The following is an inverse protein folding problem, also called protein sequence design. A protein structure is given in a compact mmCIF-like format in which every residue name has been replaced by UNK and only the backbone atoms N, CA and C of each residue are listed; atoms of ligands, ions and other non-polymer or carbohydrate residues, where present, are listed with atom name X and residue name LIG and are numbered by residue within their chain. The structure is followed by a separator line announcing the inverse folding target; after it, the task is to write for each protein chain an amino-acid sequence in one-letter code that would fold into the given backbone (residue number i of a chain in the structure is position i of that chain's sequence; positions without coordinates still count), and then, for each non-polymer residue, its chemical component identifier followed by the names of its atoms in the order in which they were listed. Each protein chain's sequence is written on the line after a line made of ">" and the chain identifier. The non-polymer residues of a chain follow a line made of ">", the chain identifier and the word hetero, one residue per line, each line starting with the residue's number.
data_IF_953226786156
#
_entry.id   IF_953226786156
#
_cell.length_a   1.000
_cell.length_b   1.000
_cell.length_c   1.000
_cell.angle_alpha   90.00
_cell.angle_beta   90.00
_cell.angle_gamma   90.00
#
_symmetry.space_group_name_H-M   'P 1'
#
loop_
_entity.id
_entity.type
_entity.pdbx_description
1 polymer ?
#
# COMPACT_ATOMS: atom_id res chain seq x y z
N UNK A 1 -16.15 3.76 -2.52
CA UNK A 1 -15.21 3.21 -1.90
C UNK A 1 -15.26 1.63 -1.18
N UNK A 2 -14.47 0.57 -1.18
CA UNK A 2 -14.71 -0.65 -1.28
C UNK A 2 -14.87 -1.11 0.65
N UNK A 3 -15.59 -1.59 1.07
CA UNK A 3 -16.18 -1.67 2.35
C UNK A 3 -15.27 -2.29 3.51
N UNK A 4 -14.42 -3.21 2.55
CA UNK A 4 -13.42 -4.21 3.34
C UNK A 4 -12.31 -3.58 3.73
N UNK A 5 -12.15 -1.89 3.09
CA UNK A 5 -10.84 -1.54 3.76
C UNK A 5 -11.47 -0.83 5.29
N UNK A 6 -12.29 -0.31 5.02
CA UNK A 6 -12.92 0.42 6.23
C UNK A 6 -12.38 1.77 6.07
N UNK A 7 -10.80 2.15 6.56
CA UNK A 7 -10.46 2.97 6.71
C UNK A 7 -8.82 2.74 6.06
N UNK A 8 -7.94 3.59 5.84
CA UNK A 8 -7.27 4.06 5.36
C UNK A 8 -6.62 3.30 4.28
N UNK A 9 -6.08 3.62 3.40
CA UNK A 9 -5.81 2.96 1.62
C UNK A 9 -7.28 3.15 0.87
N UNK A 10 -8.23 3.46 1.57
CA UNK A 10 -9.63 3.76 0.32
C UNK A 10 -9.11 4.48 -0.34
N UNK A 11 -8.54 5.77 -0.29
CA UNK A 11 -8.23 6.99 -1.47
C UNK A 11 -6.69 6.24 -2.70
N UNK A 12 -6.36 5.48 -2.18
CA UNK A 12 -5.40 4.88 -2.58
C UNK A 12 -5.69 3.40 -3.28
N UNK A 13 -6.97 3.02 -3.06
CA UNK A 13 -7.89 1.64 -3.73
C UNK A 13 -8.70 2.57 -4.66
N UNK A 14 -9.28 3.59 -4.39
CA UNK A 14 -9.66 4.37 -5.75
C UNK A 14 -9.18 5.15 -6.53
N UNK A 15 -7.63 5.61 -6.76
CA UNK A 15 -7.06 6.23 -7.45
C UNK A 15 -6.52 5.23 -8.08
N UNK A 16 -5.97 3.88 -7.39
CA UNK A 16 -5.37 3.15 -8.40
C UNK A 16 -6.15 2.50 -8.95
N UNK A 17 -7.46 2.16 -8.49
CA UNK A 17 -8.45 1.66 -9.55
C UNK A 17 -8.89 2.50 -10.79
N UNK A 18 -8.75 3.83 -10.19
CA UNK A 18 -8.91 4.76 -11.33
C UNK A 18 -7.77 4.33 -12.79
N UNK A 19 -6.52 4.65 -12.29
CA UNK A 19 -5.42 4.75 -13.09
C UNK A 19 -5.25 3.19 -13.68
N UNK A 20 -5.88 1.76 -13.26
CA UNK A 20 -5.94 0.87 -14.11
C UNK A 20 -7.12 0.99 -15.05
N UNK A 21 -8.47 2.18 -15.17
CA UNK A 21 -8.62 2.30 -16.12
C UNK A 21 -9.11 3.30 -17.05
N UNK A 22 -7.65 3.96 -17.05
CA UNK A 22 -6.89 5.11 -17.47
C UNK A 22 -7.49 6.77 -17.17
N UNK A 23 -8.44 6.18 -16.20
CA UNK A 23 -9.10 7.67 -15.46
C UNK A 23 -7.86 8.54 -14.45
N UNK A 24 -7.35 10.04 -14.66
CA UNK A 24 -6.20 10.21 -14.18
C UNK A 24 -6.78 10.60 -12.86
N UNK A 25 -6.33 10.81 -12.00
CA UNK A 25 -6.24 11.62 -10.52
C UNK A 25 -5.71 12.84 -10.46
N UNK A 26 -6.22 14.03 -10.09
CA UNK A 26 -5.80 15.18 -10.04
C UNK A 26 -5.77 16.01 -8.55
N UNK A 27 -4.87 17.03 -8.20
CA UNK A 27 -4.66 17.61 -7.62
C UNK A 27 -5.54 18.83 -7.52
N UNK A 28 -6.62 19.33 -6.56
CA UNK A 28 -7.42 20.20 -6.52
C UNK A 28 -6.96 21.15 -5.23
N UNK A 29 -5.96 22.24 -5.98
CA UNK A 29 -5.51 22.82 -5.12
C UNK A 29 -6.27 23.46 -3.97
N UNK A 30 -7.51 24.18 -4.50
CA UNK A 30 -8.32 25.14 -3.79
C UNK A 30 -9.60 24.45 -3.33
N UNK A 31 -9.47 23.08 -3.55
CA UNK A 31 -10.31 21.95 -2.09
C UNK A 31 -9.98 21.90 -0.86
N UNK A 32 -10.72 22.70 -0.19
CA UNK A 32 -9.91 22.71 1.35
C UNK A 32 -10.92 21.68 1.86
N UNK A 33 -10.33 20.75 2.97
CA UNK A 33 -10.78 19.94 3.71
C UNK A 33 -10.69 19.97 5.11
N UNK A 34 -11.24 20.26 5.93
CA UNK A 34 -11.14 20.52 7.54
C UNK A 34 -11.04 19.41 8.19
N UNK A 35 -9.81 18.48 8.59
CA UNK A 35 -9.55 17.14 9.45
C UNK A 35 -9.79 17.64 10.84
N UNK A 36 -10.37 17.22 11.76
CA UNK A 36 -10.62 17.34 12.83
C UNK A 36 -9.26 16.87 13.45
N UNK A 37 -8.62 17.85 14.29
CA UNK A 37 -7.42 16.71 14.95
C UNK A 37 -7.70 15.85 16.23
N UNK A 38 -8.83 15.92 16.75
CA UNK A 38 -9.62 14.91 17.51
C UNK A 38 -10.29 13.95 17.07
N UNK A 39 -10.39 13.82 15.60
CA UNK A 39 -11.08 12.63 15.02
C UNK A 39 -10.90 11.84 14.93
N UNK A 40 -11.45 10.10 14.30
CA UNK A 40 -10.77 8.99 14.42
C UNK A 40 -9.31 8.75 14.07
N UNK A 41 -7.84 9.33 14.41
CA UNK A 41 -7.18 9.00 14.73
C UNK A 41 -6.72 8.41 15.29
N UNK A 42 -6.84 6.82 14.84
CA UNK A 42 -6.05 5.83 16.16
C UNK A 42 -4.56 6.01 15.87
N UNK A 43 -3.93 6.90 16.52
CA UNK A 43 -2.51 7.55 16.91
C UNK A 43 -2.20 6.46 17.64
N UNK A 44 -1.22 5.77 16.78
CA UNK A 44 -0.08 4.42 17.54
C UNK A 44 -1.09 3.13 18.17
N UNK A 45 -2.36 2.93 17.47
CA UNK A 45 -3.06 1.76 17.95
C UNK A 45 -2.84 0.65 17.20
N UNK A 46 -2.82 -0.70 17.81
CA UNK A 46 -2.83 -1.36 17.04
C UNK A 46 -3.82 -1.88 16.09
N UNK A 47 -5.20 -1.29 16.10
CA UNK A 47 -6.19 -1.32 15.33
C UNK A 47 -5.40 -0.72 14.12
N UNK A 48 -5.10 1.05 14.33
CA UNK A 48 -4.78 1.53 12.89
C UNK A 48 -3.70 0.56 12.39
N UNK A 49 -2.50 0.07 12.96
CA UNK A 49 -1.59 -0.66 12.22
C UNK A 49 -2.05 -1.79 11.63
N UNK A 50 -3.06 -2.52 12.26
CA UNK A 50 -3.82 -4.05 11.57
C UNK A 50 -4.43 -3.44 10.13
N UNK A 51 -4.75 -2.20 10.46
CA UNK A 51 -5.90 -1.63 8.99
C UNK A 51 -4.96 -1.19 7.63
N UNK A 52 -3.53 -0.27 8.04
CA UNK A 52 -2.54 -0.09 7.39
C UNK A 52 -1.97 -1.21 6.63
N UNK A 53 -1.50 -2.46 7.52
CA UNK A 53 -0.79 -3.40 6.80
C UNK A 53 -1.70 -4.64 6.20
N UNK A 54 -3.32 -4.91 6.48
CA UNK A 54 -3.82 -5.51 5.69
C UNK A 54 -4.44 -4.98 4.75
N UNK A 55 -4.53 -3.90 4.40
CA UNK A 55 -5.10 -3.02 3.44
C UNK A 55 -4.18 -2.67 2.33
N UNK A 56 -3.22 -1.99 3.44
CA UNK A 56 -1.82 -2.57 1.70
C UNK A 56 -1.67 -3.87 1.02
N UNK A 57 -1.54 -5.43 2.01
CA UNK A 57 -1.49 -5.82 0.91
C UNK A 57 -3.11 -7.00 0.00
N UNK A 58 -4.01 -6.51 0.79
CA UNK A 58 -5.24 -6.08 -0.24
C UNK A 58 -5.16 -5.39 -1.60
N UNK A 59 -4.57 -4.27 -1.75
CA UNK A 59 -4.41 -3.50 -2.88
C UNK A 59 -3.21 -4.31 -3.85
N UNK A 60 -2.12 -4.57 -3.00
CA UNK A 60 -1.10 -5.42 -3.58
C UNK A 60 -1.60 -6.40 -4.48
N UNK A 61 -2.70 -7.24 -3.38
CA UNK A 61 -2.98 -8.74 -4.03
C UNK A 61 -4.30 -8.38 -5.36
N UNK A 62 -5.26 -7.78 -5.35
CA UNK A 62 -6.17 -7.07 -5.97
C UNK A 62 -5.58 -6.08 -7.52
N UNK A 63 -5.04 -5.30 -6.98
CA UNK A 63 -4.33 -4.16 -8.29
C UNK A 63 -3.30 -4.94 -9.17
N UNK A 64 -2.18 -5.41 -8.80
CA UNK A 64 -1.68 -5.85 -9.77
C UNK A 64 -2.12 -7.31 -10.32
N UNK A 65 -1.64 -7.48 -11.89
CA UNK A 65 -1.99 -8.53 -12.24
C UNK A 65 -0.73 -9.75 -11.55
N UNK A 66 -1.30 -11.32 -11.60
CA UNK A 66 -0.75 -12.23 -11.21
C UNK A 66 0.60 -12.24 -11.47
N UNK A 67 0.92 -11.79 -13.02
CA UNK A 67 2.56 -11.82 -14.05
C UNK A 67 3.00 -10.79 -12.89
N UNK A 68 2.97 -9.79 -12.74
CA UNK A 68 3.49 -8.71 -12.23
C UNK A 68 3.48 -9.00 -10.49
N UNK A 69 2.54 -9.39 -10.11
CA UNK A 69 2.96 -9.64 -8.62
C UNK A 69 4.03 -10.77 -8.30
N UNK A 70 3.84 -11.57 -9.16
CA UNK A 70 4.72 -13.09 -9.06
C UNK A 70 6.29 -12.40 -8.97
N UNK A 71 6.52 -11.25 -10.51
CA UNK A 71 7.82 -10.79 -10.80
C UNK A 71 8.08 -10.09 -9.02
N UNK A 72 7.48 -9.33 -8.93
CA UNK A 72 7.42 -8.49 -7.79
C UNK A 72 7.85 -9.22 -6.52
N UNK A 73 7.31 -10.23 -6.44
CA UNK A 73 7.17 -11.25 -5.06
C UNK A 73 8.83 -10.87 -4.25
N UNK A 74 10.13 -11.01 -5.20
CA UNK A 74 11.20 -10.80 -4.31
C UNK A 74 11.39 -9.72 -3.84
N UNK A 75 11.67 -8.50 -3.93
CA UNK A 75 11.71 -6.93 -3.82
C UNK A 75 10.51 -6.88 -2.29
N UNK A 76 8.98 -7.36 -2.83
CA UNK A 76 8.09 -7.48 -1.61
C UNK A 76 8.46 -8.07 -0.63
N UNK A 77 8.77 -9.13 -0.70
CA UNK A 77 9.26 -10.09 0.44
C UNK A 77 10.68 -9.06 1.45
N UNK A 78 10.99 -8.97 0.67
CA UNK A 78 12.61 -7.60 1.23
C UNK A 78 11.88 -6.37 2.20
N UNK A 79 10.89 -5.80 1.62
CA UNK A 79 10.12 -4.91 2.40
C UNK A 79 9.39 -5.43 3.38
N UNK A 80 8.76 -6.91 3.06
CA UNK A 80 7.83 -7.56 4.41
C UNK A 80 8.92 -7.81 5.00
N UNK A 81 10.54 -8.00 5.17
CA UNK A 81 11.07 -8.33 6.31
C UNK A 81 11.16 -6.78 7.21
N UNK A 82 11.80 -5.69 6.36
CA UNK A 82 11.98 -4.25 6.93
C UNK A 82 10.47 -4.17 7.76
N UNK A 83 9.55 -4.03 7.42
CA UNK A 83 8.21 -3.70 7.66
C UNK A 83 7.94 -4.80 8.82
N UNK A 84 8.47 -5.61 8.99
CA UNK A 84 8.11 -6.83 10.24
C UNK A 84 9.10 -6.35 11.31
N UNK A 85 10.58 -6.03 11.20
CA UNK A 85 11.24 -5.63 11.70
C UNK A 85 10.47 -3.74 12.39
N UNK A 86 10.23 -3.42 11.48
CA UNK A 86 9.48 -2.06 12.65
C UNK A 86 8.94 -2.14 13.29
N UNK A 87 7.70 -3.00 13.22
CA UNK A 87 6.51 -3.66 13.47
C UNK A 87 7.36 -4.20 14.88
N UNK A 88 7.92 -5.13 15.15
CA UNK A 88 8.89 -5.74 16.13
C UNK A 88 8.77 -4.71 17.25
N UNK A 89 9.68 -3.21 16.41
CA UNK A 89 10.38 -2.22 17.22
C UNK A 89 9.23 -1.64 18.20
N UNK A 90 8.31 -1.69 17.33
CA UNK A 90 6.91 -0.64 17.77
C UNK A 90 6.48 -1.52 18.97
N UNK A 91 6.48 -2.56 19.00
CA UNK A 91 5.36 -3.57 19.98
C UNK A 91 3.94 -3.95 19.15
N UNK A 92 4.14 -3.97 17.80
CA UNK A 92 2.82 -4.17 17.35
C UNK A 92 2.87 -4.92 15.91
N UNK A 93 4.05 -6.13 16.50
CA UNK A 93 4.31 -7.59 15.77
C UNK A 93 2.54 -7.93 15.58
N UNK A 94 2.10 -8.27 16.55
CA UNK A 94 0.11 -9.18 17.32
C UNK A 94 -0.37 -8.55 15.90
N UNK A 95 -0.21 -6.82 15.51
CA UNK A 95 -0.90 -6.63 14.75
C UNK A 95 -0.82 -6.92 13.22
N UNK A 96 0.08 -6.79 12.64
CA UNK A 96 1.05 -7.54 11.41
C UNK A 96 0.35 -9.01 11.28
N UNK A 97 0.94 -9.95 12.18
CA UNK A 97 0.50 -11.30 12.37
C UNK A 97 -1.59 -11.25 12.04
N UNK A 98 -2.21 -10.33 12.84
CA UNK A 98 -3.64 -10.46 12.35
C UNK A 98 -3.74 -10.07 11.61
N UNK A 99 -3.20 -9.36 10.64
CA UNK A 99 -3.74 -8.95 9.53
C UNK A 99 -3.17 -9.64 8.09
N UNK A 100 -1.77 -10.30 8.45
CA UNK A 100 -1.66 -11.33 7.44
C UNK A 100 -2.72 -12.53 7.58
N UNK A 101 -3.16 -12.99 8.64
CA UNK A 101 -4.15 -13.75 9.18
C UNK A 101 -5.62 -13.23 8.30
N UNK A 102 -5.61 -12.48 8.88
CA UNK A 102 -6.92 -11.74 8.24
C UNK A 102 -6.85 -12.01 6.28
N UNK A 103 -6.01 -11.53 5.95
CA UNK A 103 -5.63 -11.45 4.45
C UNK A 103 -6.13 -13.26 3.85
N UNK A 104 -5.50 -14.34 4.65
CA UNK A 104 -5.75 -15.48 4.57
C UNK A 104 -7.26 -16.20 4.72
N UNK A 105 -7.59 -15.77 5.49
CA UNK A 105 -9.27 -15.42 5.97
C UNK A 105 -10.10 -15.23 4.98
N UNK A 106 -9.46 -14.27 4.44
CA UNK A 106 -10.95 -13.45 3.53
C UNK A 106 -10.67 -13.98 2.26
N UNK A 107 -9.18 -14.70 2.01
CA UNK A 107 -9.19 -14.76 0.35
C UNK A 107 -9.35 -15.12 -0.62
N UNK A 108 -10.99 -15.94 -0.51
CA UNK A 108 -11.94 -15.79 -1.45
C UNK A 108 -12.56 -14.58 -1.72
N UNK A 109 -12.54 -13.94 -1.12
CA UNK A 109 -13.14 -12.31 -1.27
C UNK A 109 -12.04 -11.84 -1.74
N UNK A 110 -11.07 -11.94 -1.28
CA UNK A 110 -9.86 -11.02 -2.00
C UNK A 110 -9.71 -11.46 -3.52
N UNK A 111 -10.29 -12.85 -3.71
CA UNK A 111 -9.70 -13.44 -5.39
C UNK A 111 -10.93 -13.14 -6.28
N UNK A 112 -12.36 -12.85 -5.20
CA UNK A 112 -13.19 -12.26 -5.91
C UNK A 112 -12.93 -10.94 -6.41
N UNK A 113 -12.74 -9.88 -6.09
CA UNK A 113 -12.70 -8.70 -6.37
C UNK A 113 -11.46 -8.58 -6.85
N UNK A 114 -10.31 -9.13 -7.17
CA UNK A 114 -9.21 -9.16 -8.30
C UNK A 114 -10.06 -9.80 -9.35
N UNK A 115 -10.58 -10.40 -9.70
CA UNK A 115 -11.23 -10.36 -11.05
C UNK A 115 -12.44 -9.75 -11.30
N UNK A 116 -13.03 -9.17 -10.60
CA UNK A 116 -14.04 -8.09 -10.69
C UNK A 116 -12.83 -6.49 -11.45
N UNK A 117 -11.82 -6.37 -10.27
CA UNK A 117 -10.59 -4.95 -11.31
C UNK A 117 -10.06 -5.39 -12.26
N UNK A 118 -9.85 -7.04 -12.60
CA UNK A 118 -8.84 -7.39 -13.59
C UNK A 118 -9.44 -7.04 -14.75
N UNK A 119 -11.32 -7.27 -14.68
CA UNK A 119 -12.02 -7.58 -15.92
C UNK A 119 -11.85 -5.86 -16.59
N UNK A 120 -11.94 -4.77 -15.69
CA UNK A 120 -12.60 -3.57 -16.06
C UNK A 120 -10.81 -2.84 -16.39
N UNK A 121 -10.17 -3.71 -16.38
CA UNK A 121 -8.40 -3.33 -16.39
C UNK A 121 -7.91 -2.88 -17.60
N UNK A 122 -7.58 -1.83 -18.00
CA UNK A 122 -7.84 -1.46 -19.64
C UNK A 122 -5.85 -0.89 -19.55
N UNK A 123 -5.42 -0.41 -18.35
CA UNK A 123 -3.68 -0.16 -18.86
C UNK A 123 -3.25 -1.42 -17.72
N UNK A 124 -1.89 -1.59 -18.50
CA UNK A 124 -1.01 -2.56 -18.60
C UNK A 124 -0.49 -2.04 -17.06
N UNK A 125 0.48 -2.97 -16.00
CA UNK A 125 0.95 -2.56 -14.85
C UNK A 125 2.48 -2.39 -14.85
N UNK A 126 2.83 -2.71 -16.50
CA UNK A 126 4.47 -1.85 -16.85
C UNK A 126 3.99 -0.38 -17.05
N UNK A 127 2.86 0.49 -17.77
CA UNK A 127 2.30 1.84 -18.18
C UNK A 127 1.93 2.38 -16.38
N UNK A 128 1.05 1.40 -15.88
CA UNK A 128 0.93 1.87 -14.72
C UNK A 128 2.12 2.06 -13.43
N UNK A 129 3.43 1.21 -13.36
CA UNK A 129 4.51 2.10 -12.51
C UNK A 129 5.43 2.55 -12.91
N UNK A 130 5.08 3.24 -14.48
CA UNK A 130 6.03 4.68 -14.35
C UNK A 130 5.87 5.48 -13.99
N UNK A 131 4.22 5.83 -13.53
CA UNK A 131 3.94 6.88 -12.70
C UNK A 131 3.77 6.74 -11.00
N UNK A 132 4.50 5.86 -10.82
CA UNK A 132 4.50 5.70 -9.22
C UNK A 132 5.78 5.95 -8.82
N UNK A 133 6.22 6.72 -7.53
CA UNK A 133 7.04 7.46 -7.25
C UNK A 133 8.16 6.34 -6.37
N UNK A 134 8.86 6.50 -6.60
CA UNK A 134 9.83 5.97 -6.26
C UNK A 134 10.69 6.07 -4.92
N UNK A 135 10.13 7.40 -4.21
CA UNK A 135 10.21 7.78 -2.81
C UNK A 135 9.07 7.48 -1.63
N UNK A 136 9.52 7.29 -0.66
CA UNK A 136 8.76 7.28 0.34
C UNK A 136 8.82 8.21 1.56
N UNK A 137 7.79 9.63 1.75
CA UNK A 137 7.68 10.10 2.50
C UNK A 137 7.14 9.98 3.92
N UNK A 138 8.99 9.36 4.81
CA UNK A 138 8.19 9.19 6.15
C UNK A 138 8.19 10.34 6.80
N UNK A 139 7.07 10.80 7.56
CA UNK A 139 7.14 11.99 8.51
C UNK A 139 7.81 12.01 9.46
N UNK A 140 8.73 13.24 9.70
CA UNK A 140 9.79 13.41 10.89
C UNK A 140 9.61 12.88 12.55
N UNK A 141 8.26 12.59 12.85
CA UNK A 141 7.27 12.30 13.78
C UNK A 141 7.80 10.62 14.01
N UNK A 142 7.86 9.56 12.99
CA UNK A 142 7.76 8.48 12.70
C UNK A 142 9.60 7.77 12.74
N UNK A 143 10.29 8.76 12.28
CA UNK A 143 11.63 7.94 12.33
C UNK A 143 12.82 9.30 12.21
N UNK A 144 14.16 8.86 12.54
CA UNK A 144 14.90 10.24 12.84
C UNK A 144 15.46 10.35 11.61
N UNK A 145 16.19 11.90 10.99
CA UNK A 145 15.85 12.28 9.46
C UNK A 145 17.25 11.31 8.94
N UNK A 146 17.91 10.56 9.54
CA UNK A 146 19.42 9.94 8.88
C UNK A 146 18.86 8.43 8.77
N UNK A 147 17.62 7.84 9.54
CA UNK A 147 17.23 6.68 8.84
C UNK A 147 16.22 7.15 7.71
N UNK A 148 15.68 7.85 7.67
CA UNK A 148 14.59 8.03 6.52
C UNK A 148 15.71 8.26 4.96
N UNK A 149 16.83 9.04 5.52
CA UNK A 149 17.57 8.96 4.50
C UNK A 149 18.19 7.87 3.31
N UNK A 150 18.67 6.74 4.44
CA UNK A 150 19.07 5.51 4.28
C UNK A 150 18.24 4.72 3.57
N UNK A 151 16.69 4.49 4.63
CA UNK A 151 15.92 3.89 4.47
C UNK A 151 15.09 4.23 2.52
N UNK A 152 15.10 5.66 2.50
CA UNK A 152 14.68 6.07 1.16
C UNK A 152 15.29 5.53 0.37
N UNK A 153 16.80 6.19 0.18
CA UNK A 153 17.59 5.11 -0.82
C UNK A 153 17.60 3.89 -1.04
N UNK A 154 17.23 2.94 0.06
CA UNK A 154 17.45 1.54 -0.27
C UNK A 154 15.82 1.34 -1.32
N UNK A 155 15.18 2.29 -0.57
CA UNK A 155 13.78 1.71 -1.06
C UNK A 155 13.73 2.41 -2.76
N UNK A 156 14.02 3.52 -2.68
CA UNK A 156 14.86 4.18 -3.98
C UNK A 156 15.26 2.78 -4.90
N UNK A 157 16.29 2.26 -4.76
CA UNK A 157 17.09 1.17 -5.51
C UNK A 157 16.41 0.34 -5.65
N UNK A 158 15.84 -0.51 -5.05
CA UNK A 158 14.89 -1.30 -4.90
C UNK A 158 13.62 -1.11 -5.80
N UNK A 159 12.69 0.02 -5.71
CA UNK A 159 11.70 0.26 -6.66
C UNK A 159 12.22 0.30 -8.33
N UNK A 160 13.23 1.35 -8.36
CA UNK A 160 13.76 1.13 -9.89
C UNK A 160 14.53 -0.46 -10.09
N UNK A 161 15.21 -0.81 -9.50
CA UNK A 161 15.32 -2.35 -9.75
C UNK A 161 14.30 -3.41 -10.41
N UNK A 162 13.20 -3.31 -8.83
CA UNK A 162 11.81 -4.09 -9.72
C UNK A 162 11.21 -3.75 -10.36
N UNK A 163 11.17 -2.37 -11.01
CA UNK A 163 10.43 -1.95 -12.47
C UNK A 163 10.80 -2.10 -13.24
N UNK A 164 12.45 -2.85 -14.05
CA UNK A 164 12.78 -3.12 -15.00
C UNK A 164 12.40 -4.78 -15.04
N UNK A 165 11.54 -5.92 -14.34
CA UNK A 165 11.51 -6.47 -14.44
C UNK A 165 9.69 -6.54 -14.96
N UNK A 166 9.31 -5.30 -14.48
CA UNK A 166 7.83 -5.05 -15.26
C UNK A 166 8.02 -4.75 -16.60
#
# INVERSE_FOLDING_TARGET
>A
FDSFLFAYHDDLDLCWRGALVDIPSYYAPKSIVYHPPEGFSFKWSNFKFYLLERNRQYCLLTHYSRNTFFKLLPSLLLVEIFVSIFYLKKGMLSSKIKANFSIIKNWKHINQKYNEIQKFRTVTDKTLVKSFNDEMYVPKVISAEVYNNIFNNFIKKLSIFAKKFI
#
